data_IF_149100864671
#
_entry.id   IF_149100864671
#
_cell.length_a   1.000
_cell.length_b   1.000
_cell.length_c   1.000
_cell.angle_alpha   90.00
_cell.angle_beta   90.00
_cell.angle_gamma   90.00
#
_symmetry.space_group_name_H-M   'P 1'
#
loop_
_entity.id
_entity.type
_entity.pdbx_description
1 polymer ?
#
# COMPACT_ATOMS: atom_id res chain seq x y z
N UNK A 1 -76.60 -21.07 44.03
CA UNK A 1 -76.49 -20.17 43.66
C UNK A 1 -75.20 -19.46 45.00
N UNK A 2 -74.36 -18.77 44.77
CA UNK A 2 -73.91 -18.71 43.37
C UNK A 2 -72.26 -18.17 43.17
N UNK A 3 -71.44 -18.36 42.12
CA UNK A 3 -70.42 -18.08 41.80
C UNK A 3 -70.41 -17.64 40.66
N UNK A 4 -68.90 -16.68 40.70
CA UNK A 4 -68.96 -15.94 39.58
C UNK A 4 -69.31 -14.26 39.47
N UNK A 5 -69.01 -13.01 39.16
CA UNK A 5 -67.58 -12.59 37.97
C UNK A 5 -66.69 -11.73 38.60
N UNK A 6 -65.82 -11.72 38.38
CA UNK A 6 -64.93 -11.30 37.03
C UNK A 6 -64.41 -9.57 36.64
N UNK A 7 -63.18 -9.35 36.86
CA UNK A 7 -62.15 -8.23 35.47
C UNK A 7 -61.17 -8.06 35.80
N UNK A 8 -60.93 -8.75 34.60
CA UNK A 8 -59.83 -9.43 33.99
C UNK A 8 -58.19 -7.97 33.75
N UNK A 9 -57.11 -9.10 34.39
CA UNK A 9 -56.37 -8.67 34.32
C UNK A 9 -55.39 -9.58 33.73
N UNK A 10 -55.56 -8.97 31.94
CA UNK A 10 -54.29 -9.99 31.31
C UNK A 10 -52.97 -9.28 30.75
N UNK A 11 -52.03 -10.26 31.04
CA UNK A 11 -50.62 -9.60 30.90
C UNK A 11 -50.22 -9.54 29.69
N UNK A 12 -50.07 -8.27 28.92
CA UNK A 12 -49.11 -7.99 27.54
C UNK A 12 -48.33 -9.27 27.36
N UNK A 13 -48.73 -10.27 26.18
CA UNK A 13 -48.06 -11.50 25.84
C UNK A 13 -47.12 -10.02 24.58
N UNK A 14 -46.14 -9.70 24.85
CA UNK A 14 -45.22 -9.07 24.00
C UNK A 14 -43.86 -10.12 24.02
N UNK A 15 -44.15 -11.33 23.58
CA UNK A 15 -42.66 -12.21 22.95
C UNK A 15 -42.20 -11.69 21.60
N UNK A 16 -41.74 -10.08 21.89
CA UNK A 16 -40.80 -9.84 20.64
C UNK A 16 -39.66 -10.60 20.83
N UNK A 17 -39.96 -11.81 19.59
CA UNK A 17 -38.62 -12.61 19.23
C UNK A 17 -38.07 -11.85 18.42
N UNK A 18 -36.58 -10.96 18.93
CA UNK A 18 -36.01 -10.57 18.03
C UNK A 18 -35.11 -11.79 16.91
N UNK A 19 -35.66 -11.54 16.06
CA UNK A 19 -35.51 -12.34 15.31
C UNK A 19 -34.07 -12.02 14.62
N UNK A 20 -32.98 -12.39 14.96
CA UNK A 20 -31.39 -12.12 14.51
C UNK A 20 -31.77 -12.33 13.05
N UNK A 21 -31.86 -11.44 12.31
CA UNK A 21 -32.33 -11.20 10.37
C UNK A 21 -31.18 -11.15 10.64
N UNK A 22 -30.56 -12.41 9.52
CA UNK A 22 -29.22 -12.19 9.04
C UNK A 22 -28.93 -10.81 8.22
N UNK A 23 -27.76 -10.09 8.01
CA UNK A 23 -27.56 -9.28 7.25
C UNK A 23 -28.73 -8.71 5.71
N UNK A 24 -28.65 -8.12 5.34
CA UNK A 24 -29.25 -8.11 3.80
C UNK A 24 -28.09 -8.21 3.08
N UNK A 25 -28.31 -9.02 2.12
CA UNK A 25 -27.24 -9.92 1.21
C UNK A 25 -26.29 -8.28 0.44
N UNK A 26 -26.93 -7.48 0.10
CA UNK A 26 -26.16 -6.19 -0.23
C UNK A 26 -25.22 -5.78 0.77
N UNK A 27 -25.32 -5.89 1.85
CA UNK A 27 -24.19 -5.75 3.02
C UNK A 27 -23.01 -6.81 3.01
N UNK A 28 -22.90 -7.41 2.67
CA UNK A 28 -21.71 -9.08 2.01
C UNK A 28 -20.86 -8.51 0.95
N UNK A 29 -21.73 -8.14 0.05
CA UNK A 29 -21.12 -6.85 -1.09
C UNK A 29 -20.52 -5.52 -0.92
N UNK A 30 -21.10 -4.92 -0.03
CA UNK A 30 -20.51 -3.66 0.86
C UNK A 30 -19.13 -4.19 2.13
N UNK A 31 -19.12 -4.97 2.70
CA UNK A 31 -18.10 -5.35 3.36
C UNK A 31 -16.57 -6.28 2.58
N UNK A 32 -17.10 -6.58 1.13
CA UNK A 32 -15.84 -7.12 0.54
C UNK A 32 -15.30 -6.08 -0.26
N UNK A 33 -15.55 -5.01 -0.34
CA UNK A 33 -15.10 -3.28 -0.58
C UNK A 33 -14.77 -2.89 0.47
N UNK A 34 -14.77 -2.91 2.00
CA UNK A 34 -14.25 -2.22 2.65
C UNK A 34 -12.67 -2.36 2.99
N UNK A 35 -11.82 -1.24 3.21
CA UNK A 35 -10.53 -2.19 3.27
C UNK A 35 -10.46 -2.42 4.90
N UNK A 36 -9.14 -2.97 5.13
CA UNK A 36 -9.11 -4.12 6.31
C UNK A 36 -9.38 -3.36 7.44
N UNK A 37 -9.05 -2.43 7.78
CA UNK A 37 -9.22 -1.75 8.89
C UNK A 37 -10.85 -1.23 9.17
N UNK A 38 -11.78 -1.08 8.47
CA UNK A 38 -13.04 -0.49 8.54
C UNK A 38 -14.04 -2.21 8.19
N UNK A 39 -13.14 -3.23 7.89
CA UNK A 39 -13.88 -4.33 8.05
C UNK A 39 -13.81 -4.94 9.25
N UNK A 40 -13.18 -4.88 9.84
CA UNK A 40 -12.57 -5.02 11.23
C UNK A 40 -13.52 -4.61 12.19
N UNK A 41 -13.55 -3.62 11.98
CA UNK A 41 -14.62 -2.57 12.39
C UNK A 41 -15.84 -2.73 12.50
N UNK A 42 -16.16 -3.19 11.60
CA UNK A 42 -17.54 -3.64 11.31
C UNK A 42 -18.07 -5.01 11.73
N UNK A 43 -16.67 -6.01 12.41
CA UNK A 43 -16.85 -6.51 13.10
C UNK A 43 -17.39 -6.55 14.04
N UNK A 44 -17.19 -5.28 15.17
CA UNK A 44 -17.02 -5.03 16.48
C UNK A 44 -18.33 -4.09 16.78
N UNK A 45 -19.30 -4.05 15.98
CA UNK A 45 -20.43 -3.30 15.70
C UNK A 45 -21.59 -4.20 16.67
N UNK A 46 -21.89 -4.95 15.93
CA UNK A 46 -23.15 -6.39 15.60
C UNK A 46 -22.40 -7.93 16.13
N UNK A 47 -23.74 -8.81 16.42
CA UNK A 47 -22.94 -10.16 15.95
C UNK A 47 -23.84 -10.43 14.82
N UNK A 48 -24.68 -9.72 14.45
CA UNK A 48 -24.73 -9.94 12.87
C UNK A 48 -23.36 -10.06 11.84
N UNK A 49 -23.39 -8.49 12.00
CA UNK A 49 -22.07 -7.81 11.01
C UNK A 49 -20.53 -8.95 11.28
N UNK A 50 -20.61 -9.14 13.02
CA UNK A 50 -19.14 -10.22 12.82
C UNK A 50 -19.36 -11.65 11.74
N UNK A 51 -20.83 -12.18 12.40
CA UNK A 51 -21.73 -13.24 11.62
C UNK A 51 -20.67 -13.03 10.67
N UNK A 52 -21.37 -12.06 9.75
CA UNK A 52 -21.43 -11.76 8.28
C UNK A 52 -19.90 -11.39 7.94
N UNK A 53 -18.91 -10.95 8.39
CA UNK A 53 -17.33 -10.39 8.07
C UNK A 53 -16.80 -12.09 8.33
N UNK A 54 -16.96 -12.96 9.24
CA UNK A 54 -16.76 -14.42 9.57
C UNK A 54 -16.71 -15.30 8.97
N UNK A 55 -18.12 -15.17 8.64
CA UNK A 55 -18.80 -16.43 7.38
C UNK A 55 -18.20 -16.34 5.86
N UNK A 56 -18.41 -15.27 5.30
CA UNK A 56 -17.54 -14.61 4.26
C UNK A 56 -16.28 -14.77 3.79
N UNK A 57 -16.04 -15.14 2.94
CA UNK A 57 -15.20 -15.47 2.59
C UNK A 57 -14.25 -14.54 1.72
N UNK A 58 -15.24 -13.82 0.86
CA UNK A 58 -14.96 -12.33 -0.36
C UNK A 58 -14.23 -11.52 0.03
N UNK A 59 -14.61 -10.62 1.35
CA UNK A 59 -13.52 -9.73 2.30
C UNK A 59 -12.14 -10.35 2.29
N UNK A 60 -11.85 -11.49 2.55
CA UNK A 60 -10.43 -12.12 2.41
C UNK A 60 -9.56 -12.27 1.06
N UNK A 61 -10.20 -12.29 0.12
CA UNK A 61 -9.33 -12.53 -0.91
C UNK A 61 -8.51 -12.07 -1.61
N UNK A 62 -8.60 -10.31 -1.14
CA UNK A 62 -7.23 -9.21 -0.31
C UNK A 62 -7.31 -9.09 0.20
N UNK A 63 -5.90 -9.35 0.91
CA UNK A 63 -5.32 -8.63 2.31
C UNK A 63 -4.61 -7.99 2.16
N UNK A 64 -5.19 -7.01 2.33
CA UNK A 64 -3.78 -5.16 2.20
C UNK A 64 -3.67 -4.47 4.32
N UNK A 65 -2.49 -4.83 4.93
CA UNK A 65 -2.15 -4.40 6.17
C UNK A 65 -1.33 -2.92 5.54
N UNK A 66 -2.52 -1.70 5.76
CA UNK A 66 -1.17 -0.75 6.15
C UNK A 66 -1.49 0.17 7.45
N UNK A 67 -1.17 1.84 7.24
CA UNK A 67 -1.32 2.23 8.76
C UNK A 67 -2.55 2.00 8.92
N UNK A 68 -3.33 2.60 9.86
CA UNK A 68 -2.20 2.19 11.28
C UNK A 68 -1.93 0.75 11.65
N UNK A 69 -2.83 -0.36 11.27
CA UNK A 69 -2.61 -1.78 11.56
C UNK A 69 -1.50 -2.39 10.76
N UNK A 70 -0.50 -1.87 10.18
CA UNK A 70 1.30 -2.35 10.43
C UNK A 70 1.80 -2.40 11.30
N UNK A 71 1.97 -1.54 12.26
CA UNK A 71 2.26 -1.51 13.62
C UNK A 71 2.25 -2.46 14.81
N UNK A 72 1.25 -3.02 14.73
CA UNK A 72 0.60 -4.16 15.59
C UNK A 72 0.13 -5.79 15.50
N UNK A 73 0.59 -5.49 13.92
CA UNK A 73 0.20 -6.97 13.29
C UNK A 73 1.73 -7.65 13.64
N UNK A 74 1.29 -8.69 14.35
CA UNK A 74 2.27 -10.16 14.20
C UNK A 74 1.89 -11.55 13.47
N UNK A 75 3.07 -11.95 13.55
CA UNK A 75 2.93 -13.43 12.33
C UNK A 75 1.53 -14.25 13.33
N UNK A 76 1.05 -14.34 14.75
CA UNK A 76 0.07 -14.88 15.15
C UNK A 76 -1.19 -14.55 14.27
N UNK A 77 -1.09 -12.61 14.27
CA UNK A 77 -2.31 -11.99 14.13
C UNK A 77 -2.81 -12.53 12.34
N UNK A 78 -1.29 -12.30 11.86
CA UNK A 78 -1.58 -12.36 10.42
C UNK A 78 -1.97 -13.60 10.11
N UNK A 79 -1.51 -14.79 10.30
CA UNK A 79 -1.94 -15.90 10.45
C UNK A 79 -3.40 -16.14 10.47
N UNK A 80 -3.95 -15.56 11.38
CA UNK A 80 -5.23 -15.90 12.57
C UNK A 80 -5.71 -14.93 11.29
N UNK A 81 -5.99 -14.00 10.56
CA UNK A 81 -6.32 -12.77 9.49
C UNK A 81 -6.24 -13.91 8.00
N UNK A 82 -5.29 -14.43 7.45
CA UNK A 82 -5.29 -14.85 6.48
C UNK A 82 -6.17 -16.41 6.56
N UNK A 83 -6.13 -16.94 7.72
CA UNK A 83 -7.23 -18.11 7.80
C UNK A 83 -8.62 -17.86 7.45
N UNK A 84 -8.99 -16.70 7.42
CA UNK A 84 -10.58 -16.53 7.13
C UNK A 84 -10.71 -16.72 5.61
N UNK A 85 -9.36 -16.83 4.87
CA UNK A 85 -9.77 -16.78 3.51
C UNK A 85 -9.62 -18.14 2.75
N UNK A 86 -9.48 -19.38 4.16
CA UNK A 86 -9.87 -20.70 3.28
C UNK A 86 -9.14 -21.06 2.73
N UNK A 87 -7.67 -20.87 2.16
CA UNK A 87 -7.07 -21.15 1.28
C UNK A 87 -7.03 -20.73 0.35
N UNK A 88 -8.26 -19.53 0.10
CA UNK A 88 -8.29 -19.18 -1.16
C UNK A 88 -7.85 -17.35 -1.21
N UNK A 89 -6.98 -16.72 -0.41
CA UNK A 89 -6.22 -15.77 -1.00
C UNK A 89 -5.53 -15.53 -1.89
N UNK A 90 -5.64 -14.31 -2.36
CA UNK A 90 -4.91 -13.98 -3.66
C UNK A 90 -3.85 -12.85 -3.90
N UNK A 91 -4.43 -12.08 -2.97
CA UNK A 91 -3.59 -10.68 -2.23
C UNK A 91 -3.28 -10.85 -1.40
N UNK A 92 -1.98 -10.53 -1.07
CA UNK A 92 -1.48 -10.36 0.78
C UNK A 92 -0.32 -9.52 0.33
N UNK A 93 -0.88 -8.53 0.99
CA UNK A 93 0.03 -7.12 0.43
C UNK A 93 -0.11 -6.29 2.43
N UNK A 94 1.34 -6.40 2.57
CA UNK A 94 1.69 -6.00 3.96
C UNK A 94 2.66 -4.91 3.67
N UNK A 95 2.29 -3.35 4.14
CA UNK A 95 2.92 -2.11 4.24
C UNK A 95 3.57 -2.24 5.10
N UNK A 96 5.05 -1.82 5.12
CA UNK A 96 5.57 -1.39 5.88
C UNK A 96 5.15 -2.35 7.31
N UNK A 97 5.25 -3.56 7.97
CA UNK A 97 4.81 -4.60 8.38
C UNK A 97 6.29 -5.24 9.40
N UNK A 98 7.02 -4.48 10.12
CA UNK A 98 8.56 -4.79 10.29
C UNK A 98 8.54 -5.92 11.17
N UNK A 99 7.25 -6.35 11.84
CA UNK A 99 6.96 -7.88 12.96
C UNK A 99 6.74 -8.29 12.26
N UNK A 100 6.54 -9.03 10.82
CA UNK A 100 6.28 -9.90 10.54
C UNK A 100 7.77 -10.71 10.05
N UNK A 101 7.51 -11.84 10.32
CA UNK A 101 8.87 -12.53 10.26
C UNK A 101 8.39 -13.56 9.03
N UNK A 102 9.79 -14.31 8.68
CA UNK A 102 9.69 -15.43 7.20
C UNK A 102 8.42 -16.40 7.93
N UNK A 103 8.73 -16.80 9.21
CA UNK A 103 7.89 -17.75 9.62
C UNK A 103 6.19 -18.17 9.53
N UNK A 104 5.81 -16.32 9.87
CA UNK A 104 4.78 -15.96 9.33
C UNK A 104 4.44 -16.17 8.19
N UNK A 105 5.25 -15.24 7.37
CA UNK A 105 4.56 -15.48 5.76
C UNK A 105 4.79 -16.45 4.98
N UNK A 106 5.65 -17.50 5.75
CA UNK A 106 5.85 -18.96 5.37
C UNK A 106 4.28 -19.70 5.72
N UNK A 107 4.14 -19.39 7.26
CA UNK A 107 2.86 -20.38 7.70
C UNK A 107 1.49 -19.68 6.49
N UNK A 108 1.43 -18.16 6.15
CA UNK A 108 0.25 -18.08 5.39
C UNK A 108 0.50 -18.31 3.97
N UNK A 109 1.53 -18.78 3.60
CA UNK A 109 1.98 -19.09 1.96
C UNK A 109 1.24 -20.67 1.95
N UNK A 110 1.77 -21.19 3.48
CA UNK A 110 1.12 -22.85 3.41
C UNK A 110 -0.31 -22.90 3.01
N UNK A 111 -0.71 -22.04 3.72
CA UNK A 111 -2.63 -22.18 4.21
C UNK A 111 -3.18 -21.67 2.51
N UNK A 112 -2.65 -21.17 2.12
CA UNK A 112 -3.06 -19.93 0.88
C UNK A 112 -2.54 -20.54 -0.05
N UNK A 113 -2.36 -21.24 -0.66
CA UNK A 113 -1.58 -21.45 -2.10
C UNK A 113 -2.02 -20.87 -3.39
N UNK A 114 -3.23 -20.02 -3.42
CA UNK A 114 -4.14 -19.72 -4.68
C UNK A 114 -3.21 -18.15 -4.49
N UNK A 115 -2.48 -17.48 -3.83
CA UNK A 115 -2.01 -16.30 -3.55
C UNK A 115 -0.97 -15.47 -4.35
N UNK A 116 -1.08 -15.23 -5.71
CA UNK A 116 -0.69 -14.53 -6.84
C UNK A 116 -0.23 -13.17 -6.75
N UNK A 117 -0.70 -12.36 -5.58
CA UNK A 117 0.15 -11.15 -6.09
C UNK A 117 0.61 -11.22 -4.14
N UNK A 118 1.86 -10.65 -4.21
CA UNK A 118 3.16 -11.25 -2.96
C UNK A 118 3.30 -9.80 -2.73
N UNK A 119 3.15 -8.67 -1.34
CA UNK A 119 3.91 -7.42 -1.54
C UNK A 119 3.87 -7.68 -0.41
N UNK A 120 4.95 -6.76 0.36
CA UNK A 120 5.70 -6.69 1.15
C UNK A 120 6.77 -5.85 1.29
N UNK A 121 6.39 -4.75 0.72
CA UNK A 121 7.61 -3.55 0.80
C UNK A 121 7.98 -2.65 2.28
N UNK A 122 8.98 -2.91 2.88
CA UNK A 122 9.46 -2.36 4.05
C UNK A 122 9.30 -2.87 5.31
N UNK A 123 8.82 -4.64 4.92
CA UNK A 123 8.62 -5.39 6.22
C UNK A 123 10.09 -6.01 6.45
N UNK A 124 10.98 -5.20 7.03
CA UNK A 124 12.37 -5.13 7.74
C UNK A 124 12.54 -6.44 8.30
N UNK A 125 11.38 -7.17 8.90
CA UNK A 125 11.56 -8.12 9.70
C UNK A 125 12.18 -9.46 8.78
N UNK A 126 11.40 -9.62 7.39
CA UNK A 126 11.91 -10.52 6.10
C UNK A 126 13.35 -10.41 5.67
N UNK A 127 13.80 -11.90 5.27
CA UNK A 127 15.05 -11.98 4.93
C UNK A 127 14.69 -12.06 3.66
N UNK A 128 15.91 -11.92 2.86
CA UNK A 128 16.00 -12.07 0.97
C UNK A 128 15.67 -13.84 0.93
N UNK A 129 16.17 -14.62 1.55
CA UNK A 129 15.84 -16.41 2.01
C UNK A 129 14.40 -16.49 2.33
N UNK A 130 14.01 -15.92 2.97
CA UNK A 130 12.61 -15.93 3.33
C UNK A 130 11.54 -15.78 2.50
N UNK A 131 11.80 -14.17 1.71
CA UNK A 131 11.29 -14.01 0.49
C UNK A 131 11.43 -15.29 -0.74
N UNK A 132 12.55 -15.48 -1.01
CA UNK A 132 13.22 -16.35 -2.15
C UNK A 132 11.95 -18.00 -1.77
N UNK A 133 12.13 -18.41 -0.21
CA UNK A 133 11.42 -19.24 -0.51
C UNK A 133 9.64 -19.18 -0.37
N UNK A 134 9.17 -18.22 -0.37
CA UNK A 134 7.79 -17.71 -0.64
C UNK A 134 7.68 -18.12 -1.97
N UNK A 135 8.42 -17.08 -2.82
CA UNK A 135 8.24 -17.30 -4.19
C UNK A 135 8.47 -18.26 -4.91
N UNK A 136 9.65 -19.34 -4.93
CA UNK A 136 9.65 -20.46 -4.79
C UNK A 136 7.78 -21.18 -4.75
N UNK A 137 8.00 -21.13 -3.54
CA UNK A 137 6.38 -22.12 -3.57
C UNK A 137 4.85 -21.89 -3.73
N UNK A 138 5.32 -20.40 -4.27
CA UNK A 138 3.88 -19.54 -4.92
C UNK A 138 4.27 -20.00 -6.21
N UNK A 139 5.54 -19.89 -7.55
CA UNK A 139 5.65 -20.09 -8.49
C UNK A 139 5.87 -21.71 -8.66
N UNK A 140 5.70 -22.53 -8.27
CA UNK A 140 5.70 -24.40 -8.62
C UNK A 140 4.14 -24.29 -8.71
N UNK A 141 3.22 -23.57 -8.53
CA UNK A 141 1.51 -23.83 -8.59
C UNK A 141 0.97 -23.32 -10.21
N UNK A 142 0.03 -24.01 -10.34
CA UNK A 142 -0.88 -23.98 -11.77
C UNK A 142 -0.98 -21.71 -11.54
N UNK A 143 -1.33 -21.10 -10.26
CA UNK A 143 -1.87 -20.41 -10.24
C UNK A 143 -0.12 -18.99 -9.92
N UNK A 144 0.48 -19.27 -10.48
CA UNK A 144 1.78 -18.75 -10.79
C UNK A 144 2.04 -17.19 -10.04
N UNK A 145 2.79 -17.00 -9.32
CA UNK A 145 2.93 -15.83 -8.76
C UNK A 145 2.69 -14.58 -10.10
N UNK A 146 2.19 -13.77 -10.03
CA UNK A 146 1.55 -12.77 -11.04
C UNK A 146 2.50 -11.24 -10.47
N UNK A 147 2.50 -11.03 -9.33
CA UNK A 147 3.53 -9.75 -8.84
C UNK A 147 4.07 -10.09 -7.82
N UNK A 148 5.23 -9.30 -7.38
CA UNK A 148 5.53 -9.53 -5.89
C UNK A 148 6.25 -8.07 -5.94
N UNK A 149 6.33 -7.27 -4.61
CA UNK A 149 6.83 -6.10 -4.46
C UNK A 149 7.95 -6.50 -3.27
N UNK A 150 8.89 -5.99 -2.97
CA UNK A 150 10.09 -6.40 -1.90
C UNK A 150 10.87 -5.03 -2.10
N UNK A 151 10.17 -4.00 -2.17
CA UNK A 151 10.97 -2.91 -2.17
C UNK A 151 11.49 -2.20 -0.40
N UNK A 152 12.44 -2.16 -0.22
CA UNK A 152 12.78 -2.24 1.55
C UNK A 152 13.18 -3.48 2.78
N UNK A 153 13.07 -4.59 1.67
CA UNK A 153 13.50 -5.42 2.48
C UNK A 153 14.85 -5.40 2.51
N UNK A 154 15.48 -5.57 3.98
CA UNK A 154 17.17 -5.50 4.42
C UNK A 154 17.83 -6.54 3.32
N UNK A 155 19.39 -5.82 2.83
CA UNK A 155 20.49 -6.85 2.36
C UNK A 155 19.99 -7.87 0.75
N UNK A 156 18.94 -7.44 0.47
CA UNK A 156 19.06 -7.98 -1.03
C UNK A 156 19.72 -7.33 -1.97
N UNK A 157 20.68 -8.47 -2.41
CA UNK A 157 21.41 -8.44 -3.51
C UNK A 157 21.62 -8.99 -4.44
N UNK A 158 22.08 -9.11 -5.65
CA UNK A 158 21.77 -9.34 -7.12
C UNK A 158 21.69 -10.94 -7.11
N UNK A 159 22.60 -11.56 -6.55
CA UNK A 159 22.35 -12.90 -6.30
C UNK A 159 20.50 -13.76 -6.18
N UNK A 160 20.36 -12.91 -5.14
CA UNK A 160 19.28 -12.97 -4.27
C UNK A 160 17.92 -12.44 -5.94
N UNK A 161 18.18 -11.08 -6.31
CA UNK A 161 17.34 -11.30 -6.77
C UNK A 161 17.33 -12.06 -8.25
N UNK A 162 18.36 -12.21 -8.69
CA UNK A 162 18.96 -13.34 -10.24
C UNK A 162 18.02 -14.79 -9.55
N UNK A 163 17.89 -15.00 -8.18
CA UNK A 163 17.17 -16.16 -7.83
C UNK A 163 15.97 -16.01 -8.27
N UNK A 164 15.27 -14.94 -7.64
CA UNK A 164 13.82 -14.75 -7.70
C UNK A 164 13.23 -14.71 -8.99
N UNK A 165 14.08 -13.98 -9.63
CA UNK A 165 13.79 -13.55 -11.32
C UNK A 165 13.89 -15.28 -11.85
N UNK A 166 14.60 -16.11 -11.86
CA UNK A 166 14.68 -17.52 -12.01
C UNK A 166 13.15 -18.33 -11.93
N UNK A 167 12.36 -18.17 -10.69
CA UNK A 167 11.45 -18.73 -10.42
C UNK A 167 10.03 -17.77 -11.21
N UNK A 168 10.40 -16.63 -11.11
CA UNK A 168 9.05 -15.88 -11.68
C UNK A 168 9.00 -16.28 -13.05
N UNK A 169 10.36 -16.74 -13.85
CA UNK A 169 10.19 -16.73 -15.36
C UNK A 169 10.03 -18.21 -15.95
N UNK A 170 9.38 -19.13 -15.15
CA UNK A 170 9.08 -20.08 -15.48
C UNK A 170 7.30 -20.19 -15.95
N UNK A 171 6.56 -18.62 -15.58
CA UNK A 171 5.69 -18.44 -16.20
C UNK A 171 5.57 -17.39 -17.28
N UNK A 172 5.33 -18.34 -18.69
CA UNK A 172 5.27 -17.67 -20.02
C UNK A 172 4.06 -16.53 -20.29
N UNK A 173 3.41 -15.64 -19.01
CA UNK A 173 2.50 -14.79 -19.24
C UNK A 173 3.40 -13.48 -18.76
N UNK A 174 3.89 -13.87 -17.34
CA UNK A 174 5.14 -12.66 -17.13
C UNK A 174 5.67 -12.31 -18.09
N UNK A 175 6.38 -12.78 -18.94
CA UNK A 175 7.32 -13.13 -20.06
C UNK A 175 7.23 -11.70 -21.04
N UNK A 176 5.41 -11.94 -21.42
CA UNK A 176 4.49 -10.95 -22.10
C UNK A 176 4.78 -10.10 -21.32
N UNK A 177 3.73 -9.70 -20.25
CA UNK A 177 3.63 -8.83 -19.47
C UNK A 177 5.09 -7.61 -19.31
N UNK A 178 6.18 -8.00 -19.17
CA UNK A 178 7.61 -7.78 -18.93
C UNK A 178 7.84 -6.86 -20.33
N UNK A 179 7.56 -7.31 -21.40
CA UNK A 179 7.73 -6.87 -22.98
C UNK A 179 7.06 -4.99 -23.13
N UNK A 180 5.76 -5.83 -22.58
CA UNK A 180 4.65 -4.10 -22.99
C UNK A 180 5.20 -3.45 -21.70
N UNK A 181 6.42 -3.20 -21.21
CA UNK A 181 7.19 -2.32 -19.40
C UNK A 181 6.75 -1.15 -19.71
N UNK A 182 5.53 -0.42 -19.04
CA UNK A 182 5.59 1.24 -18.76
C UNK A 182 6.90 1.90 -18.54
N UNK A 183 7.39 3.15 -18.82
CA UNK A 183 8.35 3.99 -17.57
C UNK A 183 7.70 3.91 -16.37
N UNK A 184 8.19 3.34 -15.15
CA UNK A 184 8.36 3.86 -13.92
C UNK A 184 8.52 5.78 -13.63
N UNK A 185 7.31 5.78 -13.08
CA UNK A 185 7.53 7.83 -12.84
C UNK A 185 7.69 8.08 -11.57
N UNK A 186 9.08 8.65 -11.04
CA UNK A 186 9.31 9.03 -9.49
C UNK A 186 7.44 9.81 -8.92
N UNK A 187 7.29 10.62 -9.80
CA UNK A 187 6.29 11.28 -8.94
C UNK A 187 5.13 10.46 -8.80
N UNK A 188 5.22 9.90 -9.57
CA UNK A 188 3.42 8.77 -10.31
C UNK A 188 3.73 8.08 -8.69
N UNK A 189 4.96 7.02 -8.71
CA UNK A 189 5.33 6.10 -7.44
C UNK A 189 4.87 6.63 -5.82
N UNK A 190 5.13 8.17 -5.67
CA UNK A 190 5.11 8.87 -4.62
C UNK A 190 3.64 9.11 -4.76
N UNK A 191 2.88 9.49 -5.46
CA UNK A 191 1.39 9.59 -5.38
C UNK A 191 0.48 8.56 -5.14
N UNK A 192 1.19 7.57 -5.51
CA UNK A 192 0.49 6.03 -5.14
C UNK A 192 0.34 5.34 -3.96
N UNK A 193 -1.16 5.54 -3.54
CA UNK A 193 -1.40 4.17 -2.59
C UNK A 193 -1.30 2.64 -2.68
N UNK A 194 -0.90 1.94 -1.81
CA UNK A 194 -0.29 0.86 -1.97
C UNK A 194 -1.53 -0.47 -3.26
N UNK A 195 -2.40 -0.25 -3.63
CA UNK A 195 -3.50 -0.97 -4.44
C UNK A 195 -3.00 -0.87 -5.92
N UNK A 196 -2.75 0.10 -6.31
CA UNK A 196 -2.58 0.66 -8.30
C UNK A 196 -1.41 0.46 -8.97
N UNK A 197 -0.57 -0.57 -8.04
CA UNK A 197 0.71 -0.73 -8.62
C UNK A 197 0.48 -1.98 -9.92
N UNK A 198 -0.49 -2.41 -10.07
CA UNK A 198 -1.04 -3.37 -11.43
C UNK A 198 -1.05 -2.64 -12.54
N UNK A 199 -1.16 -1.27 -12.52
CA UNK A 199 -1.33 -0.36 -13.98
C UNK A 199 -0.05 -0.65 -14.75
N UNK A 200 1.06 -0.20 -14.41
CA UNK A 200 2.20 -0.50 -14.52
C UNK A 200 2.99 -1.97 -15.13
N UNK A 201 2.38 -2.94 -15.18
CA UNK A 201 2.87 -3.95 -16.01
C UNK A 201 4.15 -4.52 -15.49
N UNK A 202 4.45 -4.29 -14.27
CA UNK A 202 5.59 -4.86 -13.94
C UNK A 202 5.52 -6.20 -12.60
N UNK A 203 6.39 -7.19 -12.97
CA UNK A 203 5.80 -8.10 -11.97
C UNK A 203 6.86 -7.98 -10.84
N UNK A 204 7.86 -7.40 -10.33
CA UNK A 204 8.54 -6.94 -9.83
C UNK A 204 9.21 -5.62 -9.33
N UNK A 205 9.33 -4.81 -8.28
CA UNK A 205 9.27 -3.66 -8.44
C UNK A 205 10.93 -3.16 -8.00
N UNK A 206 11.57 -4.02 -8.01
CA UNK A 206 13.56 -3.61 -7.80
C UNK A 206 13.61 -4.05 -8.77
N UNK A 207 14.89 -3.94 -9.48
CA UNK A 207 16.17 -3.87 -10.02
C UNK A 207 17.42 -3.46 -9.59
N UNK A 208 18.07 -3.73 -10.60
CA UNK A 208 19.85 -3.84 -10.07
C UNK A 208 19.76 -1.97 -10.36
N UNK A 209 20.19 -1.36 -9.93
CA UNK A 209 20.51 0.52 -10.16
C UNK A 209 21.89 0.50 -10.70
N UNK A 210 21.54 0.66 -12.42
CA UNK A 210 22.83 1.10 -13.05
C UNK A 210 24.15 2.03 -12.48
N UNK A 211 23.65 2.87 -11.68
CA UNK A 211 24.94 3.95 -10.72
C UNK A 211 25.43 3.59 -10.05
N UNK A 212 24.62 2.69 -8.93
CA UNK A 212 24.80 2.00 -7.64
C UNK A 212 25.43 0.56 -7.48
N UNK A 213 24.52 -0.11 -8.32
CA UNK A 213 24.78 -1.59 -8.23
C UNK A 213 23.75 -1.97 -7.55
N UNK A 214 22.88 -1.92 -6.73
CA UNK A 214 22.33 -2.08 -5.50
C UNK A 214 21.02 -2.41 -5.56
N UNK A 215 19.87 -3.36 -5.49
CA UNK A 215 18.87 -4.28 -5.40
C UNK A 215 17.72 -2.89 -5.24
N UNK A 216 17.21 -1.87 -5.82
CA UNK A 216 16.09 -1.03 -5.71
C UNK A 216 15.05 -0.63 -6.74
N UNK A 217 14.12 0.45 -6.05
CA UNK A 217 13.41 0.79 -7.14
C UNK A 217 13.89 1.54 -8.44
N UNK A 218 14.16 1.50 -9.62
CA UNK A 218 14.63 2.39 -10.29
C UNK A 218 13.19 3.07 -11.04
N UNK A 219 13.65 4.36 -11.61
CA UNK A 219 12.66 5.24 -11.97
C UNK A 219 13.50 5.93 -13.21
N UNK A 220 12.13 5.33 -14.09
CA UNK A 220 13.11 6.52 -15.59
C UNK A 220 12.47 7.55 -15.24
N UNK A 221 13.02 8.79 -16.50
CA UNK A 221 12.82 10.22 -16.35
C UNK A 221 11.93 10.86 -17.20
N UNK A 222 10.81 11.45 -17.18
CA UNK A 222 10.02 11.85 -17.75
C UNK A 222 10.98 13.13 -19.05
N UNK A 223 12.12 13.72 -18.54
CA UNK A 223 12.61 14.27 -19.33
C UNK A 223 13.16 13.88 -20.72
N UNK A 224 12.55 14.75 -22.03
CA UNK A 224 13.28 14.03 -22.91
C UNK A 224 14.32 14.18 -23.83
N UNK A 225 15.45 14.74 -23.33
CA UNK A 225 16.55 14.93 -23.27
C UNK A 225 16.99 13.45 -22.55
N UNK A 226 16.88 13.41 -21.34
CA UNK A 226 17.08 12.06 -20.73
C UNK A 226 16.44 10.75 -21.32
N UNK A 227 15.50 10.38 -21.90
CA UNK A 227 15.24 9.46 -22.86
C UNK A 227 16.09 8.82 -23.87
N UNK A 228 16.58 10.23 -24.47
CA UNK A 228 17.25 10.13 -26.04
C UNK A 228 18.93 9.46 -25.64
N UNK A 229 19.06 9.90 -24.02
CA UNK A 229 20.71 9.58 -24.17
C UNK A 229 20.47 8.10 -23.67
N UNK A 230 19.39 7.35 -23.30
CA UNK A 230 19.43 5.83 -23.24
C UNK A 230 20.15 4.87 -24.02
N UNK A 231 20.16 5.69 -25.27
CA UNK A 231 20.33 4.84 -26.43
C UNK A 231 21.50 4.98 -26.71
N UNK A 232 22.22 5.40 -26.09
CA UNK A 232 23.89 5.99 -26.32
C UNK A 232 24.69 5.38 -25.20
N UNK A 233 24.33 4.46 -24.53
CA UNK A 233 25.47 3.75 -23.13
C UNK A 233 26.02 4.54 -22.39
N UNK A 234 25.74 5.80 -22.22
CA UNK A 234 26.18 7.22 -21.22
C UNK A 234 25.44 6.82 -19.94
N UNK A 235 26.13 6.73 -18.80
CA UNK A 235 24.64 7.00 -17.44
C UNK A 235 23.65 7.22 -17.28
N UNK A 236 22.27 7.13 -18.12
CA UNK A 236 20.99 7.93 -18.18
C UNK A 236 20.52 8.19 -16.73
N UNK A 237 19.70 9.04 -16.39
CA UNK A 237 19.16 8.96 -14.95
C UNK A 237 18.40 8.41 -14.80
N UNK A 238 18.17 7.16 -15.52
CA UNK A 238 17.43 6.00 -15.13
C UNK A 238 18.20 4.93 -13.83
N UNK A 239 17.94 5.78 -12.85
CA UNK A 239 18.64 5.26 -11.50
C UNK A 239 17.69 4.90 -10.08
N UNK A 240 18.24 4.57 -9.41
CA UNK A 240 17.17 4.47 -7.93
C UNK A 240 17.34 5.69 -7.38
N UNK A 241 16.55 6.66 -6.33
CA UNK A 241 15.80 7.80 -5.45
C UNK A 241 17.17 7.94 -4.40
N UNK A 242 17.92 7.63 -4.58
CA UNK A 242 18.79 7.99 -3.46
C UNK A 242 20.58 8.16 -4.51
N UNK A 243 20.58 7.67 -5.64
CA UNK A 243 21.50 7.63 -7.10
C UNK A 243 21.15 9.32 -7.83
N UNK A 244 20.02 10.03 -8.09
CA UNK A 244 19.86 10.87 -8.21
C UNK A 244 18.85 11.44 -8.06
N UNK A 245 18.39 12.53 -7.48
CA UNK A 245 17.54 13.18 -6.87
C UNK A 245 16.27 13.28 -8.04
N UNK A 246 15.18 13.76 -7.54
CA UNK A 246 14.10 14.31 -8.15
C UNK A 246 12.82 14.99 -7.78
N UNK A 247 12.30 15.74 -8.50
CA UNK A 247 11.34 16.39 -8.52
C UNK A 247 9.71 15.44 -7.95
N UNK A 248 9.14 15.90 -6.63
CA UNK A 248 7.67 15.00 -6.20
C UNK A 248 6.89 15.36 -7.49
N UNK A 249 7.01 16.77 -7.80
CA UNK A 249 5.97 16.98 -8.71
C UNK A 249 5.84 16.31 -10.41
N UNK A 250 7.01 16.63 -10.78
CA UNK A 250 7.33 15.97 -12.03
C UNK A 250 8.19 14.97 -12.63
N UNK A 251 8.59 14.55 -11.37
CA UNK A 251 9.56 12.92 -11.01
C UNK A 251 11.21 13.52 -12.20
N UNK A 252 10.91 14.42 -12.55
CA UNK A 252 12.30 15.30 -13.46
C UNK A 252 13.81 14.87 -12.67
N UNK A 253 14.74 14.11 -12.98
CA UNK A 253 15.93 14.62 -12.59
C UNK A 253 16.14 16.12 -11.80
N UNK A 254 16.26 15.82 -10.79
CA UNK A 254 17.47 17.60 -10.30
C UNK A 254 19.00 17.21 -10.23
N UNK A 255 19.22 18.34 -10.83
CA UNK A 255 20.69 18.45 -10.25
C UNK A 255 20.94 19.44 -9.18
N UNK A 256 22.46 18.85 -7.83
CA UNK A 256 22.37 19.81 -7.01
C UNK A 256 22.25 20.80 -7.08
N UNK A 257 22.44 22.07 -7.52
CA UNK A 257 22.56 23.26 -8.06
C UNK A 257 21.17 23.94 -8.13
N UNK A 258 19.96 22.61 -8.45
CA UNK A 258 18.80 22.94 -8.65
C UNK A 258 17.97 23.00 -7.47
N UNK A 259 18.49 22.56 -6.19
CA UNK A 259 17.89 21.90 -5.44
C UNK A 259 17.08 23.28 -4.04
N UNK A 260 15.67 24.04 -4.55
CA UNK A 260 15.29 25.14 -3.71
C UNK A 260 14.54 24.36 -2.50
N UNK A 261 14.82 25.36 -1.73
CA UNK A 261 14.11 24.90 0.17
C UNK A 261 12.60 24.92 -0.24
N UNK A 262 11.94 23.78 0.45
CA UNK A 262 10.81 23.81 0.42
C UNK A 262 10.66 23.85 1.50
N UNK A 263 9.23 23.58 2.19
CA UNK A 263 8.59 23.60 3.65
C UNK A 263 8.83 22.19 3.60
N UNK A 264 8.25 21.16 2.88
CA UNK A 264 7.72 20.00 3.19
C UNK A 264 9.56 19.30 3.29
N UNK A 265 10.82 19.87 3.31
CA UNK A 265 11.88 19.43 2.66
C UNK A 265 12.04 17.90 1.43
N UNK A 266 11.04 18.35 0.83
CA UNK A 266 10.82 17.38 -0.42
C UNK A 266 11.67 18.66 -1.39
N UNK A 267 12.29 17.33 -2.51
CA UNK A 267 13.04 17.89 -3.65
C UNK A 267 11.59 18.28 -4.36
N UNK A 268 12.01 19.25 -5.09
CA UNK A 268 11.30 20.49 -6.70
C UNK A 268 12.35 20.35 -7.36
N UNK A 269 11.77 20.58 -8.41
CA UNK A 269 12.89 21.39 -9.43
C UNK A 269 12.27 22.42 -9.53
N UNK A 270 13.56 24.22 -9.96
CA UNK A 270 13.22 25.38 -10.65
C UNK A 270 11.43 25.40 -10.96
N UNK A 271 11.57 24.81 -11.97
CA UNK A 271 9.81 25.20 -12.85
C UNK A 271 8.80 24.78 -11.93
N UNK A 272 8.51 23.44 -11.15
CA UNK A 272 7.72 23.18 -10.19
C UNK A 272 8.10 24.16 -8.83
N UNK A 273 8.83 24.80 -8.40
CA UNK A 273 9.11 25.67 -7.34
C UNK A 273 8.67 26.99 -7.70
N UNK A 274 8.75 27.29 -8.62
CA UNK A 274 8.21 28.75 -9.24
C UNK A 274 6.45 28.48 -9.24
N UNK A 275 6.02 27.57 -9.99
CA UNK A 275 4.58 27.46 -10.17
C UNK A 275 3.91 27.19 -9.27
N UNK A 276 4.14 26.45 -8.07
CA UNK A 276 4.05 26.08 -6.86
C UNK A 276 3.28 27.85 -5.97
N UNK A 277 2.08 27.75 -5.30
CA UNK A 277 1.60 28.68 -4.85
C UNK A 277 2.72 28.54 -3.44
N UNK A 278 3.39 29.75 -2.93
CA UNK A 278 4.18 29.56 -1.55
C UNK A 278 3.54 30.41 0.16
N UNK A 279 4.04 29.84 0.85
CA UNK A 279 3.63 30.68 2.26
C UNK A 279 3.58 31.89 2.57
N UNK A 280 3.00 32.68 2.38
CA UNK A 280 2.71 33.80 2.47
C UNK A 280 3.96 34.62 3.55
N UNK A 281 4.91 33.48 4.82
CA UNK A 281 5.58 34.08 5.61
C UNK A 281 6.72 33.55 5.08
N UNK A 282 7.41 32.85 4.51
CA UNK A 282 8.31 31.97 4.48
C UNK A 282 9.12 32.18 3.08
N UNK A 283 7.69 32.65 2.10
CA UNK A 283 7.91 32.32 0.37
C UNK A 283 8.54 30.96 0.24
N UNK A 284 7.49 29.52 0.57
CA UNK A 284 8.69 27.96 0.43
C UNK A 284 7.12 28.12 0.19
N UNK A 285 7.13 27.35 -1.40
CA UNK A 285 6.05 26.59 -1.52
C UNK A 285 6.17 24.94 -0.64
N UNK A 286 4.96 24.47 -1.06
CA UNK A 286 4.66 22.66 -0.54
C UNK A 286 4.60 22.36 -1.20
N UNK A 287 5.16 21.08 -1.73
CA UNK A 287 4.67 20.00 -2.72
C UNK A 287 3.35 19.43 -2.39
N UNK A 288 2.64 19.21 -3.56
CA UNK A 288 0.64 18.32 -3.40
C UNK A 288 1.02 18.00 -2.69
N UNK A 289 1.46 16.39 -2.08
CA UNK A 289 1.70 15.62 -1.36
C UNK A 289 1.63 15.99 0.13
N UNK A 290 1.89 17.08 -0.12
CA UNK A 290 2.04 17.80 1.47
C UNK A 290 0.98 19.35 1.42
N UNK A 291 -0.22 19.07 1.25
CA UNK A 291 -1.02 20.55 0.63
C UNK A 291 -1.68 20.41 2.52
N UNK A 292 -2.06 19.03 3.10
CA UNK A 292 -2.31 19.11 4.57
C UNK A 292 -1.41 19.75 5.65
N UNK A 293 -0.07 20.40 5.17
CA UNK A 293 0.43 21.25 5.54
C UNK A 293 0.08 22.80 5.54
N UNK A 294 -0.70 23.13 4.53
CA UNK A 294 -0.95 25.13 4.06
C UNK A 294 -2.29 25.17 4.64
N UNK A 295 -2.07 26.14 5.74
CA UNK A 295 -3.37 26.48 6.42
C UNK A 295 -3.64 27.99 6.17
N UNK A 296 -5.15 27.70 5.92
CA UNK A 296 -6.10 28.70 4.93
C UNK A 296 -6.81 29.34 6.12
N UNK A 297 -6.45 30.46 6.00
CA UNK A 297 -7.36 31.56 7.15
C UNK A 297 -8.71 31.75 6.49
N UNK A 298 -9.48 32.11 7.24
CA UNK A 298 -10.48 32.79 6.70
C UNK A 298 -10.60 34.09 6.49
N UNK A 299 -10.68 34.50 5.14
CA UNK A 299 -10.60 35.89 4.38
C UNK A 299 -9.42 36.28 4.01
N UNK A 300 -8.41 35.28 4.36
CA UNK A 300 -6.95 35.89 3.30
C UNK A 300 -6.53 35.47 1.98
N UNK A 301 -6.15 35.82 0.87
CA UNK A 301 -5.93 35.48 -0.40
C UNK A 301 -3.80 34.65 -0.16
N UNK A 302 -4.38 33.66 -0.11
CA UNK A 302 -3.38 32.67 0.40
C UNK A 302 -3.10 31.86 1.38
N UNK A 303 -1.98 30.92 1.85
CA UNK A 303 -1.75 30.17 2.74
C UNK A 303 -0.68 30.35 3.59
N UNK A 304 -0.82 30.09 4.67
CA UNK A 304 0.58 30.15 5.60
C UNK A 304 0.79 28.60 5.71
N UNK A 305 2.20 27.86 6.20
CA UNK A 305 2.95 26.81 6.68
C UNK A 305 2.68 26.70 7.65
N UNK A 306 2.28 25.28 8.37
CA UNK A 306 2.43 24.92 9.82
C UNK A 306 3.84 25.26 10.36
N UNK A 307 4.43 25.32 9.65
CA UNK A 307 5.72 25.70 10.82
C UNK A 307 5.96 27.71 11.09
N UNK A 308 5.27 28.09 9.96
CA UNK A 308 5.68 29.16 10.54
C UNK A 308 4.24 29.68 11.62
N UNK A 309 3.05 28.48 11.28
CA UNK A 309 1.80 29.45 12.52
C UNK A 309 2.27 28.69 13.28
N UNK A 310 2.91 27.67 13.75
CA UNK A 310 3.33 27.15 15.19
C UNK A 310 4.29 28.43 16.03
N UNK A 311 5.02 28.79 14.98
CA UNK A 311 6.11 29.64 14.79
C UNK A 311 5.64 31.34 15.71
N UNK A 312 4.41 31.63 15.15
CA UNK A 312 3.63 32.87 15.13
C UNK A 312 3.05 32.95 16.55
N UNK A 313 2.47 31.11 17.39
CA UNK A 313 1.32 31.27 18.16
C UNK A 313 2.60 31.14 19.76
N UNK A 314 3.85 30.71 19.18
CA UNK A 314 4.96 31.17 20.20
C UNK A 314 5.27 32.66 20.84
N UNK A 315 4.75 33.34 20.34
CA UNK A 315 5.10 35.16 20.59
C UNK A 315 3.63 35.53 21.09
N UNK A 316 2.61 35.01 21.19
CA UNK A 316 1.51 35.38 21.51
C UNK A 316 1.26 35.51 23.49
#
# INVERSE_FOLDING_TARGET
>A
MEIAESMELAPLSDKESISSESPHEALFIVLAYLPLFELLSMSEVCRSLRDAVEKDVLPWLNIIVEKPLNFRLSDEILVKIASKANGRLRTLALMYCAKITDDGLQSVIHQNPLISKLHVPGCTGLTPDGVITAVQKLSDRKNGLESLRINGIGNVKKEHLERIQYYLRTNQELQRIQQGRQPLLYHNYRKFQAYRWEEHGRVIDVEICPKCNEVRVVFDCPREECKRKRDDSMTGCRTCMFCVPRCEECGKCVENEDLEETVCADTLCSDCWLQLSKCNFCNKPCCSRHSNMQITSTGSTGWICSVCHDKSDDFE
#
